data_IF_477943991905
#
_entry.id   IF_477943991905
#
_cell.length_a   1.000
_cell.length_b   1.000
_cell.length_c   1.000
_cell.angle_alpha   90.00
_cell.angle_beta   90.00
_cell.angle_gamma   90.00
#
_symmetry.space_group_name_H-M   'P 1'
#
loop_
_entity.id
_entity.type
_entity.pdbx_description
1 polymer ?
#
# COMPACT_ATOMS: atom_id res chain seq x y z
N UNK A 1 -7.61 -2.36 28.57
CA UNK A 1 -6.94 -3.11 28.75
C UNK A 1 -5.72 -2.74 27.11
N UNK A 2 -4.90 -2.36 27.69
CA UNK A 2 -4.14 -1.17 27.00
C UNK A 2 -2.95 -1.06 26.54
N UNK A 3 -2.86 -0.70 25.28
CA UNK A 3 -1.05 -0.55 24.88
C UNK A 3 -0.12 -1.54 24.06
N UNK A 4 0.14 -1.98 25.54
CA UNK A 4 1.08 -3.13 25.11
C UNK A 4 1.38 -3.99 23.87
N UNK A 5 0.07 -4.48 23.81
CA UNK A 5 0.44 -5.58 22.59
C UNK A 5 0.19 -4.79 21.14
N UNK A 6 -0.17 -3.67 21.59
CA UNK A 6 -0.52 -2.45 20.25
C UNK A 6 1.00 -2.40 19.70
N UNK A 7 1.89 -2.47 20.43
CA UNK A 7 3.83 -2.17 20.35
C UNK A 7 3.56 -3.38 19.47
N UNK A 8 3.34 -4.07 20.00
CA UNK A 8 4.22 -5.60 19.03
C UNK A 8 3.74 -5.20 17.82
N UNK A 9 2.56 -5.34 17.02
CA UNK A 9 1.70 -5.19 15.91
C UNK A 9 2.54 -4.32 15.00
N UNK A 10 2.91 -2.89 15.94
CA UNK A 10 3.60 -1.36 15.34
C UNK A 10 4.81 -2.07 14.82
N UNK A 11 5.80 -2.62 16.28
CA UNK A 11 7.35 -2.83 16.33
C UNK A 11 7.44 -4.04 14.60
N UNK A 12 6.90 -5.12 14.57
CA UNK A 12 6.92 -5.92 13.33
C UNK A 12 6.19 -5.27 12.25
N UNK A 13 5.41 -4.15 11.90
CA UNK A 13 4.89 -3.66 11.24
C UNK A 13 6.53 -2.81 10.70
N UNK A 14 6.96 -1.89 11.47
CA UNK A 14 8.26 -0.72 10.77
C UNK A 14 9.43 -1.65 11.18
N UNK A 15 9.73 -2.79 11.61
CA UNK A 15 10.74 -4.25 11.21
C UNK A 15 10.28 -4.27 9.76
N UNK A 16 9.30 -4.74 9.27
CA UNK A 16 9.41 -5.28 7.93
C UNK A 16 9.62 -3.74 7.29
N UNK A 17 9.30 -2.62 7.06
CA UNK A 17 9.70 -1.83 6.43
C UNK A 17 10.97 -1.28 6.12
N UNK A 18 11.85 -2.09 7.24
CA UNK A 18 13.53 -1.49 7.10
C UNK A 18 14.17 -2.85 6.45
N UNK A 19 13.45 -3.95 6.64
CA UNK A 19 14.12 -4.59 5.87
C UNK A 19 13.62 -5.14 4.61
N UNK A 20 12.41 -4.54 4.17
CA UNK A 20 11.92 -4.09 2.89
C UNK A 20 13.15 -3.13 1.77
N UNK A 21 13.66 -1.91 2.49
CA UNK A 21 14.33 -1.30 2.57
C UNK A 21 16.23 -1.85 2.11
N UNK A 22 16.41 -2.97 2.93
CA UNK A 22 17.68 -3.26 2.60
C UNK A 22 17.17 -4.42 1.86
N UNK A 23 16.17 -4.96 1.15
CA UNK A 23 16.06 -6.28 -0.17
C UNK A 23 15.96 -7.22 0.56
N UNK A 24 15.55 -6.80 2.44
CA UNK A 24 15.30 -8.55 2.73
C UNK A 24 14.28 -8.68 2.61
N UNK A 25 13.74 -9.34 1.72
CA UNK A 25 11.82 -9.20 1.12
C UNK A 25 11.38 -10.24 1.93
N UNK A 26 12.35 -11.19 2.10
CA UNK A 26 11.53 -12.53 2.83
C UNK A 26 11.28 -12.14 4.21
N UNK A 27 12.22 -11.96 5.27
CA UNK A 27 11.94 -11.25 6.49
C UNK A 27 11.50 -10.44 6.32
N UNK A 28 11.10 -9.02 5.64
CA UNK A 28 10.21 -8.17 5.46
C UNK A 28 8.76 -9.23 5.28
N UNK A 29 8.17 -10.02 4.70
CA UNK A 29 7.03 -10.80 4.39
C UNK A 29 6.92 -11.19 5.83
N UNK A 30 7.51 -11.98 6.37
CA UNK A 30 7.55 -12.83 7.63
C UNK A 30 6.85 -11.71 8.92
N UNK A 31 7.71 -10.46 8.96
CA UNK A 31 7.19 -9.17 9.65
C UNK A 31 5.53 -8.71 9.74
N UNK A 32 5.46 -8.74 8.45
CA UNK A 32 4.23 -7.89 8.02
C UNK A 32 2.95 -8.82 8.52
N UNK A 33 3.31 -10.50 8.10
CA UNK A 33 2.21 -11.50 8.60
C UNK A 33 2.06 -10.90 9.53
N UNK A 34 3.28 -11.06 10.55
CA UNK A 34 3.38 -11.40 12.27
C UNK A 34 2.25 -10.08 12.73
N UNK A 35 2.90 -9.37 12.15
CA UNK A 35 1.65 -7.70 11.91
C UNK A 35 0.28 -8.30 12.04
N UNK A 36 -0.10 -8.28 11.02
CA UNK A 36 -1.20 -8.90 10.56
C UNK A 36 -1.96 -9.82 11.38
N UNK A 37 -1.24 -10.63 11.99
CA UNK A 37 -1.90 -11.61 12.83
C UNK A 37 -2.00 -11.07 14.42
N UNK A 38 -1.27 -10.05 15.09
CA UNK A 38 -1.63 -9.88 15.63
C UNK A 38 -2.65 -8.47 15.89
N UNK A 39 -2.76 -7.85 14.60
CA UNK A 39 -3.52 -7.10 14.59
C UNK A 39 -5.35 -7.29 14.50
N UNK A 40 -5.20 -8.35 14.05
CA UNK A 40 -6.53 -9.19 13.95
C UNK A 40 -6.76 -9.25 15.32
N UNK A 41 -5.74 -10.74 15.99
CA UNK A 41 -6.44 -10.59 17.41
C UNK A 41 -6.48 -9.90 18.32
N UNK A 42 -6.24 -8.47 18.14
CA UNK A 42 -6.55 -7.28 18.81
C UNK A 42 -8.07 -6.61 18.35
N UNK A 43 -8.25 -7.01 17.17
CA UNK A 43 -9.92 -6.09 16.57
C UNK A 43 -8.89 -4.89 15.90
N UNK A 44 -7.52 -4.31 15.58
CA UNK A 44 -7.31 -3.19 15.62
C UNK A 44 -6.94 -2.99 13.95
N UNK A 45 -8.18 -2.61 12.97
CA UNK A 45 -8.47 -2.42 11.54
C UNK A 45 -7.75 -1.31 10.96
N UNK A 46 -6.80 -0.31 11.70
CA UNK A 46 -6.07 0.54 11.05
C UNK A 46 -4.31 -0.39 11.07
N UNK A 47 -4.36 -0.76 12.07
CA UNK A 47 -3.01 -1.60 11.88
C UNK A 47 -2.90 -3.08 11.04
N UNK A 48 -4.24 -3.69 10.91
CA UNK A 48 -4.24 -4.38 9.68
C UNK A 48 -3.92 -3.92 8.95
N UNK A 49 -4.57 -2.98 8.38
CA UNK A 49 -4.85 -1.83 7.43
C UNK A 49 -3.03 -1.74 6.66
N UNK A 50 -2.16 -1.15 8.35
CA UNK A 50 -0.94 -0.62 7.26
C UNK A 50 -0.17 -1.81 7.33
N UNK A 51 -0.31 -3.17 8.21
CA UNK A 51 0.85 -4.35 7.61
C UNK A 51 0.36 -4.50 6.00
N UNK A 52 -0.94 -4.76 5.68
CA UNK A 52 -1.78 -5.22 4.81
C UNK A 52 -0.79 -4.61 3.62
N UNK A 53 -0.77 -3.12 3.92
CA UNK A 53 0.01 -2.39 2.13
C UNK A 53 1.58 -3.07 2.24
N UNK A 54 2.14 -2.65 3.67
CA UNK A 54 3.23 -3.87 3.41
C UNK A 54 3.76 -4.69 2.62
N UNK A 55 2.46 -5.80 3.00
CA UNK A 55 2.69 -6.71 1.93
C UNK A 55 2.54 -6.52 0.42
N UNK A 56 1.37 -5.46 0.06
CA UNK A 56 0.83 -5.25 -1.11
C UNK A 56 2.30 -4.78 -1.62
N UNK A 57 3.14 -3.66 -0.92
CA UNK A 57 4.03 -3.00 -1.97
C UNK A 57 5.24 -4.23 -2.07
N UNK A 58 5.41 -5.28 -0.96
CA UNK A 58 6.33 -6.57 -1.61
C UNK A 58 5.90 -7.20 -3.25
N UNK A 59 4.87 -7.50 -2.92
CA UNK A 59 4.21 -8.11 -4.00
C UNK A 59 3.66 -6.98 -5.48
N UNK A 60 3.66 -5.71 -5.47
CA UNK A 60 3.86 -4.76 -6.72
C UNK A 60 5.70 -4.89 -6.43
N UNK A 61 6.83 -4.80 -6.19
CA UNK A 61 7.94 -5.19 -6.11
C UNK A 61 8.39 -6.16 -7.01
N UNK A 62 7.56 -7.00 -6.95
CA UNK A 62 7.84 -8.38 -7.97
C UNK A 62 6.93 -8.89 -9.06
N UNK A 63 6.13 -7.61 -9.59
CA UNK A 63 5.59 -7.06 -10.66
C UNK A 63 4.23 -7.90 -10.69
N UNK A 64 3.28 -7.91 -9.03
CA UNK A 64 2.19 -8.38 -8.87
C UNK A 64 1.38 -7.53 -8.37
N UNK A 65 1.16 -6.85 -9.01
CA UNK A 65 0.03 -5.60 -8.36
C UNK A 65 -1.27 -5.68 -8.11
N UNK A 66 -2.02 -6.86 -8.93
CA UNK A 66 -2.98 -7.49 -9.30
C UNK A 66 -3.31 -7.84 -7.94
N UNK A 67 -2.60 -8.77 -7.55
CA UNK A 67 -2.23 -9.61 -6.27
C UNK A 67 -2.64 -8.74 -4.99
N UNK A 68 -1.44 -7.13 -5.36
CA UNK A 68 -1.52 -6.55 -4.22
C UNK A 68 -2.95 -5.81 -3.52
N UNK A 69 -3.49 -5.42 -5.21
CA UNK A 69 -4.90 -4.86 -5.01
C UNK A 69 -6.35 -5.68 -4.27
N UNK A 70 -5.82 -6.89 -5.15
CA UNK A 70 -7.45 -7.55 -4.26
C UNK A 70 -7.34 -8.08 -2.78
N UNK A 71 -5.97 -8.20 -2.23
CA UNK A 71 -5.08 -8.05 -0.71
C UNK A 71 -6.14 -6.56 -0.18
N UNK A 72 -5.70 -5.72 -0.56
CA UNK A 72 -6.32 -4.17 -0.58
C UNK A 72 -7.88 -3.90 -0.21
N UNK A 73 -8.45 -4.66 -0.89
CA UNK A 73 -10.54 -4.24 -1.30
C UNK A 73 -10.57 -5.32 -0.24
N UNK A 74 -10.17 -6.44 0.09
CA UNK A 74 -10.39 -7.40 0.76
C UNK A 74 -9.83 -6.68 2.69
N UNK A 75 -9.02 -6.26 2.73
CA UNK A 75 -8.82 -5.40 3.70
C UNK A 75 -9.52 -4.33 4.63
N UNK A 76 -10.02 -3.58 3.31
CA UNK A 76 -10.61 -1.96 3.41
C UNK A 76 -11.73 -2.04 1.98
N UNK A 77 -12.96 -2.57 2.77
CA UNK A 77 -14.02 -2.48 1.62
C UNK A 77 -14.62 -1.12 1.23
N UNK A 78 -14.12 -0.46 2.09
CA UNK A 78 -14.41 1.39 1.81
C UNK A 78 -13.61 1.95 0.54
N UNK A 79 -11.99 1.29 0.44
CA UNK A 79 -11.65 2.39 -0.56
C UNK A 79 -11.73 1.85 -1.75
N UNK A 80 -11.99 2.73 -2.84
CA UNK A 80 -12.53 2.34 -4.10
C UNK A 80 -11.10 2.81 -4.91
N UNK A 81 -9.94 1.76 -5.28
CA UNK A 81 -9.54 2.72 -6.30
C UNK A 81 -10.23 2.59 -7.58
N UNK A 82 -10.50 3.20 -8.23
CA UNK A 82 -11.10 3.79 -9.35
C UNK A 82 -9.53 3.93 -9.95
N UNK A 83 -8.77 3.58 -10.35
CA UNK A 83 -7.54 3.83 -10.98
C UNK A 83 -7.30 2.56 -11.98
N UNK A 84 -8.01 2.00 -12.82
CA UNK A 84 -7.90 1.21 -13.75
C UNK A 84 -6.43 1.67 -14.65
N UNK A 85 -5.49 0.50 -14.30
CA UNK A 85 -4.12 0.72 -15.20
C UNK A 85 -4.66 0.19 -16.88
N UNK A 86 -4.61 1.18 -17.78
CA UNK A 86 -4.00 1.15 -19.50
C UNK A 86 -5.37 1.32 -19.99
N UNK A 87 -6.15 2.91 -19.87
CA UNK A 87 -7.02 3.41 -20.88
C UNK A 87 -6.05 4.85 -21.19
N UNK A 88 -5.68 5.37 -22.34
CA UNK A 88 -5.35 5.85 -23.66
C UNK A 88 -4.71 7.51 -22.29
N UNK A 89 -3.59 7.08 -22.56
CA UNK A 89 -2.28 8.68 -23.18
C UNK A 89 -2.28 8.60 -24.30
N UNK A 90 -3.81 9.40 -24.55
CA UNK A 90 -3.87 10.00 -26.05
C UNK A 90 -5.20 11.03 -26.68
N UNK A 91 -5.87 11.90 -25.19
CA UNK A 91 -6.09 12.62 -25.37
C UNK A 91 -6.55 14.21 -24.06
N UNK A 92 -4.87 14.66 -24.33
CA UNK A 92 -5.52 16.52 -23.79
C UNK A 92 -4.47 17.40 -24.28
N UNK A 93 -3.56 17.49 -25.09
CA UNK A 93 -3.01 18.57 -25.90
C UNK A 93 -3.61 19.11 -26.99
N UNK A 94 -4.94 19.79 -26.95
CA UNK A 94 -5.35 20.38 -27.99
C UNK A 94 -6.35 20.97 -26.84
N UNK A 95 -6.19 22.07 -26.10
CA UNK A 95 -6.81 23.01 -25.38
C UNK A 95 -6.38 24.36 -26.29
N UNK A 96 -7.35 24.53 -27.13
CA UNK A 96 -7.03 25.91 -28.07
C UNK A 96 -7.03 26.53 -26.89
N UNK A 97 -5.99 27.40 -25.90
CA UNK A 97 -6.44 28.64 -25.12
C UNK A 97 -5.75 29.51 -24.55
N UNK A 98 -4.12 28.86 -24.41
CA UNK A 98 -3.05 29.62 -24.18
C UNK A 98 -2.00 30.13 -25.09
N UNK A 99 -2.12 30.38 -26.15
CA UNK A 99 -1.14 30.41 -27.10
C UNK A 99 -1.41 31.98 -27.21
N UNK A 100 -1.86 32.98 -26.39
CA UNK A 100 -2.00 34.14 -26.87
C UNK A 100 -1.84 35.34 -25.54
N UNK A 101 -0.30 34.53 -24.97
CA UNK A 101 0.04 35.82 -23.70
C UNK A 101 1.37 35.94 -24.06
N UNK A 102 2.03 35.68 -25.15
CA UNK A 102 3.93 35.70 -25.27
C UNK A 102 3.83 36.07 -26.54
N UNK A 103 4.00 37.72 -27.43
CA UNK A 103 4.99 37.66 -28.07
C UNK A 103 4.78 38.82 -28.87
N UNK A 104 5.50 39.56 -29.60
CA UNK A 104 6.85 39.81 -29.39
C UNK A 104 8.03 40.17 -28.70
#
# INVERSE_FOLDING_TARGET
MTQEHLVDSALHRLWGECLRRLERRQEAKYCFLRALAIARQQGAGLFELRATMGLCRLLAERGRPQVARRMLERACPGVQCTGAPGEGLHQEMQSPGLTALWGP
#
